data_IF_582578503534
#
_entry.id   IF_582578503534
#
_cell.length_a   1.000
_cell.length_b   1.000
_cell.length_c   1.000
_cell.angle_alpha   90.00
_cell.angle_beta   90.00
_cell.angle_gamma   90.00
#
_symmetry.space_group_name_H-M   'P 1'
#
loop_
_entity.id
_entity.type
_entity.pdbx_description
1 polymer ?
#
# COMPACT_ATOMS: atom_id res chain seq x y z
N UNK A 1 -13.23 9.22 -1.13
CA UNK A 1 -11.94 8.70 -1.05
C UNK A 1 -10.93 9.44 -0.30
N UNK A 2 -10.59 9.07 1.19
CA UNK A 2 -9.60 10.02 1.82
C UNK A 2 -8.64 10.06 1.07
N UNK A 3 -7.81 10.69 1.68
CA UNK A 3 -6.48 11.01 1.24
C UNK A 3 -5.53 11.33 2.62
N UNK A 4 -4.63 10.17 2.32
CA UNK A 4 -3.58 9.86 3.11
C UNK A 4 -2.21 10.95 2.75
N UNK A 5 -1.49 10.85 3.69
CA UNK A 5 -0.08 11.81 3.39
C UNK A 5 1.21 11.20 4.09
N UNK A 6 2.48 10.88 2.92
CA UNK A 6 3.32 9.91 3.43
C UNK A 6 4.08 10.19 2.71
N UNK A 7 5.56 10.10 3.00
CA UNK A 7 6.86 10.45 2.70
C UNK A 7 7.97 11.12 3.46
N UNK A 8 8.89 11.78 2.83
CA UNK A 8 10.05 12.53 3.70
C UNK A 8 8.99 13.71 3.75
N UNK A 9 8.31 14.32 2.98
CA UNK A 9 7.64 15.24 3.31
C UNK A 9 6.87 15.38 4.44
N UNK A 10 5.89 14.41 4.27
CA UNK A 10 4.78 13.91 5.61
C UNK A 10 5.92 13.76 6.92
N UNK A 11 7.12 12.92 6.41
CA UNK A 11 7.74 12.73 7.61
C UNK A 11 8.32 13.61 8.67
N UNK A 12 8.69 14.86 7.98
CA UNK A 12 9.39 15.62 8.29
C UNK A 12 10.75 15.72 8.03
N UNK A 13 11.33 14.40 6.98
CA UNK A 13 12.71 14.21 6.98
C UNK A 13 13.37 15.07 5.37
N UNK A 14 12.33 15.88 4.93
CA UNK A 14 12.60 16.76 3.98
C UNK A 14 14.33 17.75 3.69
N UNK A 15 14.68 16.99 2.82
CA UNK A 15 15.77 18.04 2.62
C UNK A 15 15.86 19.22 2.09
N UNK A 16 15.69 20.71 3.03
CA UNK A 16 15.38 21.68 2.37
C UNK A 16 16.75 22.31 2.50
N UNK A 17 17.32 22.56 1.25
CA UNK A 17 18.52 23.53 0.76
C UNK A 17 17.86 25.12 0.30
N UNK A 18 17.67 25.99 1.40
CA UNK A 18 17.06 27.31 0.62
C UNK A 18 17.90 27.93 -0.18
N UNK A 19 16.79 28.10 -1.37
CA UNK A 19 17.37 28.68 -2.57
C UNK A 19 17.47 27.68 -3.81
N UNK A 20 17.47 26.19 -3.22
CA UNK A 20 17.36 25.23 -4.60
C UNK A 20 16.39 24.25 -4.50
N UNK A 21 15.51 24.43 -5.33
CA UNK A 21 14.83 23.74 -5.05
C UNK A 21 14.91 22.37 -5.22
N UNK A 22 14.12 21.66 -3.99
CA UNK A 22 14.35 20.34 -3.66
C UNK A 22 14.06 19.17 -4.83
N UNK A 23 14.94 18.11 -4.27
CA UNK A 23 14.55 16.73 -5.49
C UNK A 23 12.99 16.10 -4.18
N UNK A 24 12.60 16.43 -3.63
CA UNK A 24 11.89 15.49 -2.81
C UNK A 24 10.21 15.95 -3.33
N UNK A 25 10.09 14.21 -3.43
CA UNK A 25 8.57 14.45 -4.01
C UNK A 25 7.80 14.25 -3.06
N UNK A 26 6.24 14.47 -3.60
CA UNK A 26 5.27 14.48 -2.73
C UNK A 26 4.24 13.46 -2.55
N UNK A 27 4.53 12.38 -2.29
CA UNK A 27 3.43 10.82 -2.12
C UNK A 27 2.12 11.39 -1.65
N UNK A 28 0.97 11.14 -2.21
CA UNK A 28 -0.59 10.95 -2.45
C UNK A 28 -0.79 9.69 -2.36
N UNK A 29 -1.14 8.84 -1.13
CA UNK A 29 -1.78 7.54 -1.12
C UNK A 29 -3.67 7.82 -1.51
N UNK A 30 -3.81 7.43 -2.30
CA UNK A 30 -5.24 7.13 -2.84
C UNK A 30 -5.70 5.91 -2.07
N UNK A 31 -6.75 5.82 -0.42
CA UNK A 31 -6.78 4.92 -0.18
C UNK A 31 -8.58 4.47 -0.81
N UNK A 32 -8.47 3.45 -1.64
CA UNK A 32 -9.61 2.74 -1.78
C UNK A 32 -9.82 1.75 -1.54
N UNK A 33 -11.31 2.02 -0.75
CA UNK A 33 -12.14 1.24 0.49
C UNK A 33 -13.72 0.53 -0.23
N UNK A 34 -13.43 -0.56 -1.13
CA UNK A 34 -14.87 -0.61 -1.91
C UNK A 34 -15.77 -1.26 -0.88
N UNK A 35 -16.88 -1.76 -1.69
CA UNK A 35 -17.78 -2.51 -0.87
C UNK A 35 -17.72 -3.88 -0.99
N UNK A 36 -15.99 -3.93 -0.65
CA UNK A 36 -16.08 -5.87 0.12
C UNK A 36 -15.43 -5.75 1.24
N UNK A 37 -15.32 -6.61 1.98
CA UNK A 37 -14.90 -6.89 3.13
C UNK A 37 -13.83 -7.68 3.37
N UNK A 38 -12.47 -7.53 4.28
CA UNK A 38 -11.33 -8.11 4.15
C UNK A 38 -11.45 -8.98 5.16
N UNK A 39 -10.55 -10.10 4.75
CA UNK A 39 -10.22 -11.28 5.55
C UNK A 39 -8.75 -11.29 6.36
N UNK A 40 -8.95 -11.67 7.94
CA UNK A 40 -7.68 -11.12 8.56
C UNK A 40 -7.33 -12.42 8.74
N UNK A 41 -7.60 -13.75 7.86
CA UNK A 41 -6.45 -14.61 7.90
C UNK A 41 -5.29 -14.70 6.49
N UNK A 42 -4.43 -15.11 6.92
CA UNK A 42 -3.14 -15.60 5.92
C UNK A 42 -3.73 -16.62 5.04
N UNK A 43 -4.01 -17.31 5.82
CA UNK A 43 -4.09 -18.98 5.16
C UNK A 43 -5.76 -18.84 4.37
N UNK A 44 -5.73 -19.56 3.45
CA UNK A 44 -7.32 -20.12 2.58
C UNK A 44 -8.32 -19.72 3.69
N UNK A 45 -8.76 -18.91 3.60
CA UNK A 45 -10.68 -18.34 4.41
C UNK A 45 -11.30 -20.21 3.98
N UNK A 46 -12.24 -20.38 4.90
CA UNK A 46 -13.56 -20.97 4.76
C UNK A 46 -14.36 -20.57 3.39
N UNK A 47 -15.42 -21.57 2.95
CA UNK A 47 -15.76 -20.82 1.91
C UNK A 47 -17.66 -20.08 2.93
N UNK A 48 -17.93 -18.47 2.38
CA UNK A 48 -18.96 -18.04 2.67
C UNK A 48 -20.22 -17.96 2.50
N UNK A 49 -21.41 -17.89 2.79
CA UNK A 49 -22.69 -17.52 2.44
C UNK A 49 -22.48 -16.02 1.39
N UNK A 50 -23.19 -16.88 0.51
CA UNK A 50 -22.86 -15.46 -0.92
C UNK A 50 -23.31 -14.19 -0.48
N UNK A 51 -24.30 -14.38 0.92
CA UNK A 51 -25.30 -12.48 1.48
C UNK A 51 -23.46 -12.04 2.26
N UNK A 52 -22.79 -12.51 2.81
CA UNK A 52 -21.56 -12.00 2.98
C UNK A 52 -20.40 -11.77 1.98
N UNK A 53 -20.61 -12.07 0.79
CA UNK A 53 -19.68 -11.23 -0.23
C UNK A 53 -20.39 -10.29 -0.53
N UNK A 54 -19.19 -9.54 -1.63
CA UNK A 54 -17.98 -9.90 -1.63
C UNK A 54 -17.08 -9.76 -0.27
N UNK A 55 -16.25 -10.63 -0.28
CA UNK A 55 -14.57 -10.55 0.26
C UNK A 55 -13.41 -10.71 0.08
N UNK A 56 -12.35 -9.95 0.29
CA UNK A 56 -11.73 -10.37 -0.39
C UNK A 56 -9.83 -10.73 0.93
N UNK A 57 -9.73 -11.19 0.24
CA UNK A 57 -7.96 -12.39 0.69
C UNK A 57 -6.55 -11.88 -0.08
N UNK A 58 -6.09 -11.32 0.83
CA UNK A 58 -4.57 -11.10 0.24
C UNK A 58 -3.60 -12.24 0.83
N UNK A 59 -3.36 -13.16 -0.04
CA UNK A 59 -2.24 -14.33 -0.15
C UNK A 59 -1.41 -13.39 -0.57
N UNK A 60 -0.17 -14.03 0.67
CA UNK A 60 1.17 -14.09 0.42
C UNK A 60 1.97 -14.44 -0.32
N UNK A 61 2.78 -14.25 -1.51
CA UNK A 61 3.37 -14.94 -2.36
C UNK A 61 4.89 -15.44 -2.00
N UNK A 62 5.35 -16.08 -2.68
CA UNK A 62 6.48 -16.45 -2.32
C UNK A 62 7.98 -15.49 -2.02
N UNK A 63 7.49 -14.08 -2.17
CA UNK A 63 8.38 -12.89 -2.91
C UNK A 63 7.71 -12.41 -1.28
N UNK A 64 8.54 -11.99 -0.47
CA UNK A 64 8.42 -11.62 0.76
C UNK A 64 8.18 -9.93 0.65
N UNK A 65 7.43 -9.44 1.52
CA UNK A 65 6.29 -8.34 1.42
C UNK A 65 5.30 -8.74 -0.13
N UNK A 66 5.34 -9.38 -0.68
CA UNK A 66 3.65 -9.16 -1.55
C UNK A 66 2.89 -10.61 -1.69
N UNK A 67 2.01 -9.68 -2.02
CA UNK A 67 0.84 -10.54 -1.45
C UNK A 67 0.11 -10.49 -3.08
N UNK A 68 -1.08 -11.60 -3.22
CA UNK A 68 -1.78 -11.40 -4.50
C UNK A 68 -3.66 -11.19 -4.07
N UNK A 69 -4.30 -11.12 -4.53
CA UNK A 69 -5.45 -10.47 -3.99
C UNK A 69 -6.61 -11.81 -4.86
N UNK A 70 -7.42 -12.15 -3.85
CA UNK A 70 -8.51 -13.36 -4.08
C UNK A 70 -10.10 -13.09 -3.63
N UNK A 71 -11.16 -13.31 -4.48
CA UNK A 71 -12.30 -13.59 -3.88
C UNK A 71 -12.38 -14.45 -3.02
N UNK A 72 -12.98 -14.61 -1.85
CA UNK A 72 -13.23 -15.22 -0.94
C UNK A 72 -14.02 -16.67 -1.52
N UNK A 73 -14.42 -17.53 -1.65
CA UNK A 73 -15.37 -18.57 -2.11
C UNK A 73 -16.42 -18.52 -1.55
N UNK A 74 -17.50 -18.63 -2.28
CA UNK A 74 -19.15 -18.52 -2.07
C UNK A 74 -19.48 -20.37 -2.10
N UNK A 75 -20.38 -20.54 -0.79
CA UNK A 75 -21.21 -21.79 -0.89
C UNK A 75 -21.71 -22.00 -2.10
N UNK A 76 -21.86 -21.17 -2.88
CA UNK A 76 -22.34 -21.58 -3.99
C UNK A 76 -21.60 -21.49 -5.63
N UNK A 77 -20.06 -21.53 -5.32
CA UNK A 77 -19.00 -21.18 -5.92
C UNK A 77 -18.78 -23.08 -6.48
N UNK A 78 -18.73 -23.12 -8.04
CA UNK A 78 -18.56 -23.95 -8.61
C UNK A 78 -17.19 -24.65 -9.01
N UNK A 79 -16.39 -23.40 -8.86
CA UNK A 79 -14.76 -23.25 -9.19
C UNK A 79 -14.32 -23.51 -7.55
N UNK A 80 -13.10 -24.72 -8.01
CA UNK A 80 -12.21 -25.04 -6.66
C UNK A 80 -11.27 -23.95 -6.26
N UNK A 81 -10.85 -23.63 -7.55
CA UNK A 81 -9.51 -22.74 -7.63
C UNK A 81 -9.50 -21.37 -6.68
N UNK A 82 -9.48 -20.65 -5.94
CA UNK A 82 -9.11 -19.23 -6.14
C UNK A 82 -9.08 -18.35 -7.30
N UNK A 83 -10.02 -17.23 -7.11
CA UNK A 83 -10.31 -16.36 -8.35
C UNK A 83 -9.89 -15.20 -7.70
N UNK A 84 -8.78 -14.88 -8.92
CA UNK A 84 -7.96 -13.54 -8.72
C UNK A 84 -8.53 -12.25 -8.38
N UNK A 85 -8.54 -11.30 -7.51
CA UNK A 85 -9.49 -10.25 -7.15
C UNK A 85 -8.35 -8.74 -7.90
N UNK A 86 -8.79 -8.18 -8.16
CA UNK A 86 -8.74 -7.12 -9.03
C UNK A 86 -7.06 -7.04 -9.21
N UNK A 87 -6.31 -7.49 -10.27
CA UNK A 87 -4.77 -7.63 -10.72
C UNK A 87 -4.14 -6.31 -10.31
N UNK A 88 -3.18 -6.45 -10.02
CA UNK A 88 -2.31 -5.04 -9.90
C UNK A 88 -2.43 -4.27 -11.08
N UNK A 89 -1.89 -4.65 -12.56
CA UNK A 89 -1.95 -4.00 -13.39
C UNK A 89 -3.17 -3.20 -13.78
N UNK A 90 -4.38 -3.72 -13.36
CA UNK A 90 -5.54 -3.17 -13.73
C UNK A 90 -5.59 -1.79 -12.91
N UNK A 91 -5.30 -1.62 -11.74
CA UNK A 91 -5.19 -0.67 -10.80
C UNK A 91 -4.20 0.24 -11.30
N UNK A 92 -3.05 -0.27 -11.08
CA UNK A 92 -2.06 0.97 -12.52
C UNK A 92 -2.50 1.34 -13.37
N UNK A 93 -3.25 0.61 -13.90
CA UNK A 93 -3.70 1.90 -15.24
C UNK A 93 -5.24 2.76 -14.54
N UNK A 94 -5.58 2.16 -13.91
CA UNK A 94 -6.85 2.67 -13.21
C UNK A 94 -6.05 4.36 -12.76
N UNK A 95 -5.12 3.91 -11.96
CA UNK A 95 -4.34 5.29 -11.63
C UNK A 95 -4.08 6.23 -12.38
N UNK A 96 -3.32 5.64 -13.11
CA UNK A 96 -2.87 6.49 -14.50
C UNK A 96 -3.57 7.33 -15.08
N UNK A 97 -4.95 6.99 -15.32
CA UNK A 97 -5.65 6.92 -16.18
C UNK A 97 -6.76 8.52 -15.12
N UNK A 98 -6.96 8.31 -13.80
CA UNK A 98 -7.54 9.11 -13.17
C UNK A 98 -6.66 10.36 -13.17
N UNK A 99 -5.31 10.27 -12.90
CA UNK A 99 -4.45 11.32 -13.13
C UNK A 99 -4.43 11.83 -14.64
N UNK A 100 -4.35 11.11 -15.80
CA UNK A 100 -4.89 12.04 -17.13
C UNK A 100 -6.05 12.70 -17.24
N UNK A 101 -7.24 12.16 -16.17
CA UNK A 101 -8.22 13.05 -16.31
C UNK A 101 -7.93 14.23 -15.18
N UNK A 102 -7.47 14.36 -14.57
CA UNK A 102 -7.12 15.19 -13.43
C UNK A 102 -6.17 16.40 -13.57
N UNK A 103 -5.20 15.94 -14.41
CA UNK A 103 -3.94 16.68 -14.23
C UNK A 103 -3.78 17.03 -15.63
N UNK A 104 -2.69 18.11 -16.19
CA UNK A 104 -2.40 18.96 -16.83
C UNK A 104 -1.12 18.72 -17.20
N UNK A 105 -0.17 18.54 -16.31
CA UNK A 105 1.68 18.15 -16.27
C UNK A 105 1.69 17.20 -17.16
N UNK A 106 2.96 16.47 -16.96
CA UNK A 106 3.81 15.74 -17.25
C UNK A 106 3.52 14.79 -16.52
N UNK A 107 3.11 13.38 -17.01
CA UNK A 107 2.68 12.50 -16.46
C UNK A 107 3.25 10.77 -16.78
N UNK A 108 4.26 10.40 -15.47
CA UNK A 108 4.93 9.73 -15.78
C UNK A 108 4.60 8.55 -14.92
N UNK A 109 4.22 6.95 -15.50
CA UNK A 109 4.29 5.82 -14.42
C UNK A 109 5.84 5.61 -13.72
N UNK A 110 5.20 5.56 -12.43
CA UNK A 110 6.81 5.08 -12.03
C UNK A 110 6.88 4.12 -10.45
N UNK A 111 7.01 3.14 -11.08
CA UNK A 111 6.93 2.05 -9.59
C UNK A 111 5.43 1.72 -9.86
N UNK A 112 4.99 1.91 -8.45
CA UNK A 112 3.66 1.87 -8.08
C UNK A 112 2.82 2.85 -7.89
N UNK A 113 3.09 4.04 -8.15
CA UNK A 113 2.71 5.70 -8.49
C UNK A 113 2.59 5.99 -10.00
N UNK A 114 1.87 7.15 -10.18
CA UNK A 114 1.67 7.98 -11.29
C UNK A 114 2.44 9.14 -11.06
N UNK A 115 3.56 9.28 -11.27
CA UNK A 115 4.11 10.57 -10.97
C UNK A 115 3.44 12.05 -11.99
N UNK A 116 3.26 12.86 -11.62
CA UNK A 116 2.67 14.12 -11.88
C UNK A 116 3.41 15.64 -11.99
N UNK A 117 4.15 15.94 -12.77
CA UNK A 117 4.93 17.52 -12.95
C UNK A 117 4.05 18.52 -13.65
N UNK A 118 3.57 19.10 -12.69
CA UNK A 118 2.78 20.68 -13.59
C UNK A 118 3.70 21.56 -13.55
N UNK A 119 3.01 22.11 -14.88
CA UNK A 119 3.85 23.55 -15.24
C UNK A 119 4.28 24.41 -13.92
N UNK A 120 5.95 24.22 -13.75
CA UNK A 120 5.85 26.05 -12.75
C UNK A 120 6.39 24.92 -11.65
N UNK A 121 6.14 23.79 -11.17
CA UNK A 121 6.60 22.94 -10.33
C UNK A 121 8.30 23.11 -10.39
N UNK A 122 8.70 23.44 -9.20
CA UNK A 122 10.07 23.29 -8.53
C UNK A 122 10.68 21.83 -7.74
N UNK A 123 9.93 20.80 -7.62
CA UNK A 123 10.31 20.35 -6.75
C UNK A 123 10.12 18.93 -8.40
N UNK A 124 10.42 17.59 -7.36
CA UNK A 124 10.12 16.26 -8.78
C UNK A 124 8.83 15.78 -8.86
N UNK A 125 7.74 16.92 -8.52
CA UNK A 125 6.31 16.40 -8.75
C UNK A 125 5.52 16.12 -7.58
N UNK A 126 4.65 15.08 -8.09
CA UNK A 126 4.06 14.52 -7.07
C UNK A 126 3.16 13.34 -7.42
N UNK A 127 3.99 11.95 -6.71
CA UNK A 127 3.38 10.53 -6.97
C UNK A 127 2.34 10.27 -6.83
N UNK A 128 1.16 9.83 -7.45
CA UNK A 128 0.01 9.11 -7.23
C UNK A 128 -0.10 7.98 -6.58
N UNK A 129 -0.32 7.05 -5.61
CA UNK A 129 -0.24 6.16 -5.52
C UNK A 129 -1.77 5.55 -5.26
N UNK A 130 -1.90 4.33 -5.86
CA UNK A 130 -3.29 3.58 -5.83
C UNK A 130 -2.82 2.75 -4.07
N UNK A 131 -4.21 2.50 -3.17
CA UNK A 131 -3.68 1.84 -2.48
C UNK A 131 -4.90 1.01 -1.45
N UNK A 132 -4.87 -0.02 -1.36
CA UNK A 132 -6.15 -1.03 -0.20
C UNK A 132 -5.52 -0.58 1.00
N UNK A 133 -6.34 -0.11 1.79
CA UNK A 133 -6.07 -0.82 2.97
C UNK A 133 -6.64 -1.73 3.78
N UNK A 134 -5.72 -2.36 4.42
CA UNK A 134 -6.11 -3.91 4.94
C UNK A 134 -6.33 -3.89 6.73
N UNK A 135 -7.64 -3.72 6.89
CA UNK A 135 -7.61 -2.80 8.31
C UNK A 135 -7.34 -4.64 9.24
N UNK A 136 -6.34 -4.61 10.44
CA UNK A 136 -6.45 -5.50 11.03
C UNK A 136 -5.39 -7.07 10.72
N UNK A 137 -5.09 -6.64 9.26
CA UNK A 137 -4.61 -7.71 8.69
C UNK A 137 -3.04 -7.48 8.73
N UNK A 138 -1.55 -8.59 9.56
CA UNK A 138 -0.54 -8.10 9.11
C UNK A 138 0.20 -9.64 8.76
N UNK A 139 1.08 -9.24 7.37
CA UNK A 139 1.23 -10.75 6.91
C UNK A 139 1.85 -11.91 7.80
N UNK A 140 2.31 -11.74 8.91
CA UNK A 140 2.92 -12.60 9.79
C UNK A 140 3.29 -11.89 10.79
N UNK A 141 2.99 -12.40 12.13
CA UNK A 141 3.29 -12.09 13.74
C UNK A 141 5.09 -11.19 13.48
N UNK A 142 5.83 -12.30 13.12
CA UNK A 142 7.49 -11.93 13.02
C UNK A 142 7.58 -11.08 12.01
N UNK A 143 6.97 -10.67 10.77
CA UNK A 143 7.35 -10.35 9.76
C UNK A 143 7.52 -8.79 9.73
N UNK A 144 8.75 -8.47 9.23
CA UNK A 144 10.38 -9.05 8.23
C UNK A 144 10.66 -9.58 9.42
N UNK A 145 11.14 -11.00 9.64
CA UNK A 145 11.63 -12.22 9.99
C UNK A 145 13.83 -11.58 10.39
N UNK A 146 14.18 -10.21 9.99
CA UNK A 146 15.10 -9.25 10.06
C UNK A 146 14.96 -8.23 10.63
N UNK A 147 14.18 -8.34 11.70
CA UNK A 147 14.13 -6.64 12.10
C UNK A 147 15.49 -6.27 12.91
N UNK A 148 15.65 -5.44 12.44
CA UNK A 148 16.77 -4.54 13.18
C UNK A 148 16.30 -4.19 14.53
N UNK A 149 16.29 -4.77 15.55
CA UNK A 149 15.90 -4.74 17.14
C UNK A 149 16.56 -3.88 17.77
N UNK A 150 18.08 -3.69 17.18
CA UNK A 150 19.61 -3.13 17.65
C UNK A 150 18.86 -1.84 18.40
N UNK A 151 17.75 -1.34 18.84
CA UNK A 151 17.23 -0.27 19.35
C UNK A 151 15.66 -0.82 20.10
N UNK A 152 15.75 -0.21 21.02
CA UNK A 152 14.35 -0.20 21.75
C UNK A 152 13.19 0.72 20.83
N UNK A 153 13.31 0.99 19.72
CA UNK A 153 12.50 1.53 18.72
C UNK A 153 12.02 0.91 17.63
N UNK A 154 10.60 1.20 17.42
CA UNK A 154 10.20 2.10 18.29
C UNK A 154 9.52 1.76 19.39
N UNK A 155 8.73 2.68 20.15
CA UNK A 155 8.75 2.17 21.60
C UNK A 155 7.70 0.74 21.74
N UNK A 156 7.68 0.16 22.76
CA UNK A 156 7.23 -1.25 22.94
C UNK A 156 5.18 -1.06 22.41
N UNK A 157 4.88 0.15 22.73
CA UNK A 157 3.40 -0.11 22.57
C UNK A 157 3.18 0.37 21.20
N UNK A 158 3.86 1.21 20.36
CA UNK A 158 3.77 1.66 18.97
C UNK A 158 4.19 -0.34 18.19
N UNK A 159 5.00 -0.68 18.54
CA UNK A 159 5.36 -2.24 18.57
C UNK A 159 4.13 -3.16 18.74
N UNK A 160 3.09 -2.79 19.36
CA UNK A 160 2.66 -3.63 19.50
C UNK A 160 0.74 -3.20 18.40
N UNK A 161 1.05 -1.65 18.24
CA UNK A 161 -0.24 -1.13 17.89
C UNK A 161 -0.23 -1.27 16.31
N UNK A 162 1.18 -1.31 15.91
CA UNK A 162 1.59 -1.24 14.63
C UNK A 162 0.82 -2.38 13.28
N UNK A 163 0.89 -3.59 14.09
CA UNK A 163 -0.09 -4.17 13.27
C UNK A 163 -1.05 -4.53 13.55
N UNK A 164 -1.73 -4.07 14.36
CA UNK A 164 -3.66 -3.72 15.10
C UNK A 164 -3.91 -3.02 14.04
N UNK A 165 -3.46 -1.74 13.30
CA UNK A 165 -4.17 -0.87 12.49
C UNK A 165 -4.40 -1.71 10.81
N UNK A 166 -3.21 -2.38 10.89
CA UNK A 166 -2.74 -3.49 9.77
C UNK A 166 -2.06 -2.56 8.40
N UNK A 167 -2.15 -2.59 7.00
CA UNK A 167 -1.08 -2.45 5.99
C UNK A 167 -2.01 -1.90 5.10
N UNK A 168 -1.21 -1.34 3.89
CA UNK A 168 -1.42 -0.57 2.43
C UNK A 168 -0.52 -1.82 1.64
N UNK A 169 -1.67 -1.56 0.83
CA UNK A 169 -1.14 -2.78 -0.05
C UNK A 169 -1.18 -1.42 -1.80
N UNK A 170 0.10 -1.58 -2.52
CA UNK A 170 0.12 -1.14 -3.73
C UNK A 170 0.40 -1.80 -4.60
N UNK A 171 -0.06 -1.28 -6.14
CA UNK A 171 0.49 -2.19 -7.22
C UNK A 171 1.18 -2.24 -7.76
N UNK A 172 2.40 -2.93 -7.33
CA UNK A 172 3.92 -3.17 -8.02
C UNK A 172 3.75 -4.42 -8.00
N UNK A 173 4.56 -5.43 -8.72
CA UNK A 173 5.41 -6.53 -8.68
C UNK A 173 6.73 -6.19 -8.77
N UNK A 174 6.76 -7.59 -7.85
CA UNK A 174 8.43 -7.47 -8.33
C UNK A 174 8.58 -8.10 -9.18
N UNK A 175 9.63 -7.72 -10.24
CA UNK A 175 10.48 -7.49 -11.57
C UNK A 175 10.69 -9.21 -11.60
N UNK A 176 10.52 -9.95 -12.72
CA UNK A 176 10.50 -11.31 -12.98
C UNK A 176 10.27 -12.61 -12.10
N UNK A 177 8.88 -12.00 -11.32
CA UNK A 177 8.18 -12.78 -10.70
C UNK A 177 7.15 -13.40 -11.54
N UNK A 178 6.77 -14.34 -11.53
CA UNK A 178 5.52 -15.07 -11.91
C UNK A 178 4.06 -13.99 -11.65
N UNK A 179 4.31 -13.97 -10.50
CA UNK A 179 3.25 -12.69 -10.48
C UNK A 179 3.40 -11.42 -10.43
N UNK A 180 4.48 -10.62 -10.98
CA UNK A 180 4.91 -9.99 -11.41
C UNK A 180 3.69 -8.35 -11.74
N UNK A 181 2.69 -9.00 -12.87
CA UNK A 181 1.72 -8.50 -13.11
C UNK A 181 0.36 -8.45 -11.95
N UNK A 182 0.40 -9.17 -11.63
CA UNK A 182 -1.22 -9.88 -10.43
C UNK A 182 -0.74 -9.40 -8.86
N UNK A 183 0.55 -9.11 -8.48
CA UNK A 183 0.74 -9.39 -7.19
C UNK A 183 0.92 -7.47 -6.64
N UNK A 184 0.57 -7.27 -5.30
CA UNK A 184 0.82 -6.05 -4.30
C UNK A 184 2.04 -6.04 -3.50
N UNK A 185 2.89 -5.08 -3.18
CA UNK A 185 3.76 -4.85 -2.31
C UNK A 185 2.82 -4.32 -0.62
N UNK A 186 3.17 -4.75 0.02
CA UNK A 186 2.84 -4.24 1.16
C UNK A 186 3.41 -3.12 1.83
N UNK A 187 2.90 -1.75 1.92
CA UNK A 187 3.04 -0.76 2.37
C UNK A 187 3.27 -0.48 4.04
N UNK A 188 4.42 0.23 3.96
CA UNK A 188 4.53 0.26 5.56
C UNK A 188 4.41 1.57 5.85
N UNK A 189 4.28 2.84 4.61
CA UNK A 189 4.30 4.26 4.99
C UNK A 189 3.57 4.47 5.78
N UNK A 190 2.40 4.26 6.58
CA UNK A 190 1.67 4.29 7.73
C UNK A 190 2.08 4.19 8.97
N UNK A 191 2.89 2.73 9.04
CA UNK A 191 3.48 2.84 9.79
C UNK A 191 5.03 3.42 10.24
N UNK A 192 5.65 3.71 9.49
CA UNK A 192 6.97 4.59 8.93
C UNK A 192 6.84 5.95 9.41
N UNK A 193 5.77 6.63 9.18
CA UNK A 193 4.91 8.39 9.76
C UNK A 193 4.37 8.04 11.15
N UNK A 194 4.18 6.41 11.87
CA UNK A 194 3.87 6.93 13.27
C UNK A 194 5.25 6.56 14.06
N UNK A 195 5.95 5.57 13.77
CA UNK A 195 7.64 5.59 14.24
C UNK A 195 8.57 6.73 13.86
N UNK A 196 8.36 7.31 13.06
CA UNK A 196 9.07 8.91 12.48
C UNK A 196 8.54 9.80 13.96
N UNK A 197 7.58 10.16 14.06
CA UNK A 197 6.90 11.07 15.18
C UNK A 197 7.18 10.39 16.66
N UNK A 198 7.70 9.39 16.63
CA UNK A 198 8.19 8.81 18.24
C UNK A 198 9.87 9.67 18.14
N UNK A 199 10.05 10.08 17.35
CA UNK A 199 11.45 10.34 16.93
C UNK A 199 11.60 11.84 17.71
N UNK A 200 10.61 12.43 17.53
CA UNK A 200 10.61 14.00 18.22
C UNK A 200 10.12 13.90 18.96
N UNK A 201 10.49 14.81 20.29
CA UNK A 201 9.50 15.08 21.51
C UNK A 201 8.22 15.82 21.40
N UNK A 202 7.66 14.79 21.93
CA UNK A 202 5.73 15.96 21.86
C UNK A 202 6.25 17.25 21.86
N UNK A 203 5.46 17.75 20.98
CA UNK A 203 4.86 19.01 20.83
C UNK A 203 3.44 19.73 21.36
#
# INVERSE_FOLDING_TARGET
MAKNRSGSMAEGLDDYIIGVGGTSDFDIMFEFDGPFRWTTTVEKPADIEPQSAPQLWARPTDNAGFVTLHWVRTTRCGHEEPLEALPADSQRGLMHDLCRIMKTGKITPTGPAVNVIDPGDKHGGIDYVFSLYVRGWWPESDWPDDRHLEADFPTAAARLEIPAFGVHLVPTGRKGSATEFTEYRISLSRAEVIAVRQLSPEQ
#
